data_IF_695706310401
#
_entry.id   IF_695706310401
#
_cell.length_a   1.000
_cell.length_b   1.000
_cell.length_c   1.000
_cell.angle_alpha   90.00
_cell.angle_beta   90.00
_cell.angle_gamma   90.00
#
_symmetry.space_group_name_H-M   'P 1'
#
loop_
_entity.id
_entity.type
_entity.pdbx_description
1 polymer ?
#
# COMPACT_ATOMS: atom_id res chain seq x y z
N UNK A 1 -2.49 -14.89 18.95
CA UNK A 1 -3.34 -14.89 17.43
C UNK A 1 -2.63 -15.58 16.82
N UNK A 2 -2.36 -14.50 16.39
CA UNK A 2 -1.28 -13.92 14.97
C UNK A 2 -0.15 -15.27 14.42
N UNK A 3 0.39 -14.84 16.03
CA UNK A 3 2.25 -15.78 15.69
C UNK A 3 1.45 -17.41 15.60
N UNK A 4 0.66 -17.57 16.33
CA UNK A 4 0.48 -19.13 15.88
C UNK A 4 -0.40 -19.49 14.90
N UNK A 5 -0.79 -18.83 14.23
CA UNK A 5 -1.73 -19.29 12.80
C UNK A 5 -0.24 -18.77 12.18
N UNK A 6 0.39 -18.25 12.11
CA UNK A 6 2.00 -18.10 11.03
C UNK A 6 2.45 -19.50 11.42
N UNK A 7 2.76 -19.82 12.35
CA UNK A 7 4.04 -20.92 12.65
C UNK A 7 2.84 -22.29 12.34
N UNK A 8 1.73 -22.37 12.05
CA UNK A 8 1.09 -23.27 12.19
C UNK A 8 0.98 -23.39 10.42
N UNK A 9 1.17 -22.29 9.54
CA UNK A 9 0.79 -22.25 8.37
C UNK A 9 2.34 -22.40 7.95
N UNK A 10 3.53 -21.48 8.15
CA UNK A 10 4.72 -22.05 7.59
C UNK A 10 5.50 -23.10 8.09
N UNK A 11 4.92 -23.86 9.12
CA UNK A 11 5.60 -25.02 9.74
C UNK A 11 7.19 -25.27 9.96
N UNK A 12 7.66 -23.76 10.65
CA UNK A 12 8.90 -23.63 10.91
C UNK A 12 8.79 -22.60 11.83
N UNK A 13 10.03 -22.60 12.69
CA UNK A 13 10.26 -21.66 14.01
C UNK A 13 10.49 -20.40 13.52
N UNK A 14 10.14 -19.17 14.69
CA UNK A 14 10.13 -17.85 13.43
C UNK A 14 11.76 -17.48 13.81
N UNK A 15 12.04 -16.50 13.10
CA UNK A 15 13.16 -15.68 12.80
C UNK A 15 14.08 -16.34 13.92
N UNK A 16 15.10 -16.22 13.57
CA UNK A 16 16.30 -16.71 14.93
C UNK A 16 16.18 -17.88 16.43
N UNK A 17 15.09 -18.91 15.94
CA UNK A 17 14.84 -19.91 16.15
C UNK A 17 14.98 -20.92 15.39
N UNK A 18 15.38 -20.89 13.73
CA UNK A 18 15.52 -21.99 13.23
C UNK A 18 17.17 -22.14 13.23
N UNK A 19 16.64 -23.48 12.73
CA UNK A 19 17.81 -24.68 12.61
C UNK A 19 18.04 -24.98 11.17
N UNK A 20 18.62 -24.31 10.41
CA UNK A 20 19.21 -24.31 9.03
C UNK A 20 18.11 -24.71 8.63
N UNK A 21 18.32 -25.23 6.96
CA UNK A 21 16.85 -25.17 6.08
C UNK A 21 16.18 -26.90 6.57
N UNK A 22 15.33 -26.51 7.40
CA UNK A 22 14.69 -27.97 7.82
C UNK A 22 13.86 -28.44 6.62
N UNK A 23 13.84 -29.79 6.39
CA UNK A 23 13.03 -30.40 5.38
C UNK A 23 12.02 -31.28 6.63
N UNK A 24 10.80 -31.00 5.56
CA UNK A 24 9.37 -31.30 6.85
C UNK A 24 9.27 -33.28 6.41
N UNK A 25 8.84 -33.66 7.40
CA UNK A 25 8.39 -35.26 6.91
C UNK A 25 7.02 -34.90 6.19
N UNK A 26 6.54 -36.33 5.55
CA UNK A 26 5.20 -36.24 5.24
C UNK A 26 4.17 -36.32 5.81
N UNK A 27 4.74 -36.68 6.98
CA UNK A 27 3.62 -36.71 8.38
C UNK A 27 3.37 -34.95 8.69
N UNK A 28 4.02 -34.26 8.63
CA UNK A 28 4.53 -32.87 9.39
C UNK A 28 3.89 -32.03 8.01
N UNK A 29 4.04 -32.28 7.02
CA UNK A 29 3.30 -31.65 6.02
C UNK A 29 1.52 -31.90 5.37
N UNK A 30 1.77 -32.64 5.65
CA UNK A 30 -0.06 -33.39 5.96
C UNK A 30 -1.07 -32.47 6.87
N UNK A 31 -0.09 -32.47 8.44
CA UNK A 31 -0.56 -31.39 9.43
C UNK A 31 -0.35 -30.00 8.95
N UNK A 32 0.23 -29.72 8.28
CA UNK A 32 0.78 -28.31 8.27
C UNK A 32 -0.35 -27.75 6.74
N UNK A 33 -1.55 -28.95 6.07
CA UNK A 33 -2.27 -28.25 4.51
C UNK A 33 -3.19 -28.64 5.60
N UNK A 34 -3.88 -29.51 6.24
CA UNK A 34 -4.86 -30.07 6.95
C UNK A 34 -4.86 -28.76 8.28
N UNK A 35 -4.16 -27.88 8.71
CA UNK A 35 -4.13 -26.81 9.70
C UNK A 35 -4.15 -25.74 9.07
N UNK A 36 -3.79 -25.45 7.90
CA UNK A 36 -3.89 -24.00 6.46
C UNK A 36 -4.95 -24.06 6.24
N UNK A 37 -5.89 -25.61 6.05
CA UNK A 37 -7.34 -25.63 5.36
C UNK A 37 -8.05 -25.24 6.96
N UNK A 38 -7.87 -25.65 7.64
CA UNK A 38 -8.77 -25.08 8.93
C UNK A 38 -8.69 -23.73 9.40
N UNK A 39 -7.48 -23.24 9.29
CA UNK A 39 -7.73 -21.92 9.67
C UNK A 39 -8.10 -21.16 8.72
N UNK A 40 -8.07 -21.59 7.53
CA UNK A 40 -8.31 -20.88 6.45
C UNK A 40 -9.79 -20.52 6.11
N UNK A 41 -10.31 -21.86 6.25
CA UNK A 41 -11.72 -22.05 6.77
C UNK A 41 -12.97 -20.56 7.60
N UNK A 42 -12.01 -20.97 9.17
CA UNK A 42 -12.55 -20.45 9.75
C UNK A 42 -12.27 -18.79 9.90
N UNK A 43 -11.27 -18.39 9.42
CA UNK A 43 -10.60 -17.07 9.42
C UNK A 43 -11.50 -16.47 8.59
N UNK A 44 -11.77 -17.02 7.08
CA UNK A 44 -12.40 -16.49 5.77
C UNK A 44 -13.74 -15.67 6.70
N UNK A 45 -14.99 -16.61 7.59
CA UNK A 45 -15.46 -16.03 8.62
C UNK A 45 -15.32 -14.88 8.91
N UNK A 46 -14.42 -15.44 9.86
CA UNK A 46 -14.01 -14.66 11.42
C UNK A 46 -13.61 -12.88 10.90
N UNK A 47 -12.37 -13.16 10.29
CA UNK A 47 -11.83 -11.88 10.17
C UNK A 47 -12.93 -10.76 9.87
N UNK A 48 -13.25 -10.42 8.88
CA UNK A 48 -14.20 -9.49 8.62
C UNK A 48 -15.18 -8.86 9.86
N UNK A 49 -15.44 -9.89 10.99
CA UNK A 49 -15.80 -9.52 12.05
C UNK A 49 -15.33 -9.02 13.49
N UNK A 50 -14.00 -9.84 13.04
CA UNK A 50 -12.89 -8.80 13.38
C UNK A 50 -12.57 -8.01 13.84
N UNK A 51 -12.63 -7.38 12.33
CA UNK A 51 -11.42 -6.19 11.63
C UNK A 51 -13.38 -5.23 12.14
N UNK A 52 -14.09 -5.18 11.93
CA UNK A 52 -15.32 -4.36 12.45
C UNK A 52 -15.42 -4.52 13.63
N UNK A 53 -15.30 -5.10 14.67
CA UNK A 53 -15.26 -5.03 16.10
C UNK A 53 -14.16 -3.93 16.61
N UNK A 54 -12.73 -4.53 15.87
CA UNK A 54 -11.91 -3.67 15.99
C UNK A 54 -11.06 -2.88 15.77
N UNK A 55 -12.05 -2.38 14.78
CA UNK A 55 -11.99 -0.96 14.02
C UNK A 55 -11.02 0.45 14.30
N UNK A 56 -11.27 0.59 15.66
CA UNK A 56 -10.50 2.20 15.82
C UNK A 56 -9.10 2.00 16.10
N UNK A 57 -8.74 0.32 16.74
CA UNK A 57 -7.68 0.31 17.15
C UNK A 57 -6.64 0.17 16.50
N UNK A 58 -5.46 1.04 15.87
CA UNK A 58 -4.42 0.22 14.68
C UNK A 58 -3.45 -0.75 15.26
N UNK A 59 -2.96 -0.96 15.77
CA UNK A 59 -1.93 -2.03 16.70
C UNK A 59 -3.07 -3.29 16.07
N UNK A 60 -4.41 -3.39 16.58
CA UNK A 60 -5.04 -4.84 16.56
C UNK A 60 -5.24 -5.25 15.10
N UNK A 61 -5.56 -3.57 14.64
CA UNK A 61 -6.44 -4.02 12.80
C UNK A 61 -4.88 -4.47 11.95
N UNK A 62 -3.65 -3.66 12.35
CA UNK A 62 -2.34 -3.68 11.89
C UNK A 62 -2.29 -5.57 11.85
N UNK A 63 -2.31 -5.82 13.15
CA UNK A 63 -1.96 -7.29 12.90
C UNK A 63 -3.07 -8.15 12.35
N UNK A 64 -4.63 -7.82 12.68
CA UNK A 64 -5.38 -8.79 11.88
C UNK A 64 -5.04 -8.83 10.46
N UNK A 65 -4.80 -8.20 9.57
CA UNK A 65 -4.68 -7.55 8.48
C UNK A 65 -3.19 -8.83 7.91
N UNK A 66 -2.60 -9.43 8.90
CA UNK A 66 -1.28 -9.99 8.84
C UNK A 66 -2.47 -11.54 8.35
N UNK A 67 -3.32 -12.00 8.88
CA UNK A 67 -4.01 -12.72 8.41
C UNK A 67 -4.11 -13.91 7.60
N UNK A 68 -4.89 -12.72 6.41
CA UNK A 68 -4.94 -13.75 4.84
C UNK A 68 -3.29 -13.80 4.49
N UNK A 69 -2.28 -13.69 4.40
CA UNK A 69 -1.03 -13.84 4.13
C UNK A 69 -1.14 -15.32 4.30
N UNK A 70 -1.62 -16.28 4.85
CA UNK A 70 -1.12 -17.59 5.69
C UNK A 70 -2.83 -18.54 4.83
N UNK A 71 -3.58 -17.73 4.06
CA UNK A 71 -4.60 -18.65 3.57
C UNK A 71 -4.35 -19.38 2.02
N UNK A 72 -5.03 -20.04 2.18
CA UNK A 72 -4.95 -21.10 0.75
C UNK A 72 -6.39 -20.57 0.41
N UNK A 73 -6.31 -19.37 -0.88
CA UNK A 73 -6.60 -18.24 -1.47
C UNK A 73 -8.55 -19.38 -2.23
N UNK A 74 -7.88 -20.97 -2.60
CA UNK A 74 -8.81 -21.38 -3.65
C UNK A 74 -10.11 -21.81 -2.49
N UNK A 75 -9.89 -22.01 -1.50
CA UNK A 75 -11.34 -21.93 -0.42
C UNK A 75 -12.03 -21.04 -0.59
N UNK A 76 -12.02 -19.65 -1.19
CA UNK A 76 -12.77 -18.56 -1.47
C UNK A 76 -13.83 -19.33 -2.30
N UNK A 77 -13.36 -19.45 -3.44
CA UNK A 77 -14.61 -20.37 -4.68
C UNK A 77 -14.92 -21.22 -4.39
N UNK A 78 -13.72 -22.64 -3.89
CA UNK A 78 -13.90 -24.12 -3.74
C UNK A 78 -15.16 -24.21 -2.81
N UNK A 79 -15.06 -23.04 -1.85
CA UNK A 79 -15.95 -23.44 -0.52
C UNK A 79 -17.14 -22.12 -0.72
N UNK A 80 -17.36 -21.62 -2.31
CA UNK A 80 -18.48 -20.77 -2.31
C UNK A 80 -18.65 -19.46 -1.05
N UNK A 81 -17.07 -19.35 -0.79
CA UNK A 81 -17.22 -18.08 0.43
C UNK A 81 -17.10 -16.64 -0.25
N UNK A 82 -17.31 -16.39 -1.24
CA UNK A 82 -17.26 -15.13 -2.14
C UNK A 82 -17.61 -14.02 -1.76
N UNK A 83 -19.02 -14.12 -0.86
CA UNK A 83 -19.67 -13.00 -0.03
C UNK A 83 -19.12 -12.95 1.46
N UNK A 84 -18.25 -13.62 1.80
CA UNK A 84 -17.37 -13.17 2.96
C UNK A 84 -15.91 -12.41 2.84
N UNK A 85 -15.51 -12.93 1.42
CA UNK A 85 -14.52 -11.95 0.46
C UNK A 85 -14.98 -10.48 0.39
N UNK A 86 -16.06 -10.37 0.02
CA UNK A 86 -16.84 -9.03 -0.30
C UNK A 86 -17.12 -8.42 1.05
N UNK A 87 -17.36 -9.40 2.19
CA UNK A 87 -17.24 -8.57 3.39
C UNK A 87 -15.68 -7.81 3.60
N UNK A 88 -14.97 -9.16 3.28
CA UNK A 88 -13.22 -8.46 4.21
C UNK A 88 -13.29 -6.75 3.25
N UNK A 89 -13.09 -7.00 1.69
CA UNK A 89 -13.23 -6.32 1.63
C UNK A 89 -13.28 -4.46 1.77
N UNK A 90 -14.79 -4.91 2.05
CA UNK A 90 -15.25 -4.00 2.67
C UNK A 90 -14.88 -3.32 3.82
N UNK A 91 -14.55 -4.22 4.92
CA UNK A 91 -13.63 -3.67 6.08
C UNK A 91 -12.44 -3.24 6.05
N UNK A 92 -11.39 -3.92 4.85
CA UNK A 92 -10.24 -3.36 4.73
C UNK A 92 -10.54 -1.52 4.20
N UNK A 93 -11.36 -1.35 3.66
CA UNK A 93 -11.85 0.08 2.92
C UNK A 93 -12.29 0.61 4.07
N UNK A 94 -13.06 0.28 4.75
CA UNK A 94 -13.69 1.21 6.03
C UNK A 94 -12.48 1.43 6.70
N UNK A 95 -11.55 0.74 6.77
CA UNK A 95 -10.27 1.10 7.98
C UNK A 95 -8.98 1.72 6.84
N UNK A 96 -8.72 1.56 5.78
CA UNK A 96 -8.54 2.43 5.00
C UNK A 96 -8.65 4.47 5.14
N UNK A 97 -10.07 4.47 5.31
CA UNK A 97 -11.11 5.53 4.89
C UNK A 97 -10.67 6.03 6.46
N UNK A 98 -10.59 5.15 7.70
CA UNK A 98 -10.44 6.03 9.09
C UNK A 98 -9.14 5.64 9.25
N UNK A 99 -8.14 5.46 9.03
CA UNK A 99 -6.50 5.25 9.22
C UNK A 99 -5.84 6.35 8.69
N UNK A 100 -5.08 7.28 9.03
CA UNK A 100 -3.72 7.39 8.49
C UNK A 100 -2.54 6.74 9.60
N UNK A 101 -2.46 5.68 10.11
CA UNK A 101 -0.72 5.41 10.38
C UNK A 101 -0.34 4.38 9.43
N UNK A 102 1.01 4.53 8.78
CA UNK A 102 1.48 4.04 7.97
C UNK A 102 1.06 2.34 8.46
N UNK A 103 1.86 1.58 9.28
CA UNK A 103 1.38 0.34 9.69
C UNK A 103 0.23 -0.49 9.59
N UNK A 104 -1.02 0.60 9.54
CA UNK A 104 -2.06 -0.18 9.20
C UNK A 104 -2.00 0.10 7.76
N UNK A 105 -2.01 1.41 6.87
CA UNK A 105 -2.29 1.23 5.52
C UNK A 105 -1.37 0.34 4.86
N UNK A 106 0.14 0.27 5.46
CA UNK A 106 0.59 -0.81 4.56
C UNK A 106 0.39 -2.34 4.52
N UNK A 107 -0.10 -2.29 5.57
CA UNK A 107 -1.15 -3.74 6.05
C UNK A 107 -2.16 -4.14 5.18
N UNK A 108 -2.94 -2.90 5.27
CA UNK A 108 -4.16 -3.30 3.65
C UNK A 108 -3.32 -3.16 2.74
N UNK A 109 -2.70 -2.81 2.47
CA UNK A 109 -2.09 -2.58 0.90
C UNK A 109 -1.85 -3.99 0.43
N UNK A 110 -0.59 -4.69 1.49
CA UNK A 110 -0.35 -6.30 1.06
C UNK A 110 -1.22 -7.11 1.07
N UNK A 111 -2.24 -6.51 1.86
CA UNK A 111 -3.49 -7.99 1.83
C UNK A 111 -4.08 -7.65 0.27
N UNK A 112 -4.42 -6.33 -0.10
CA UNK A 112 -4.79 -6.15 -1.21
C UNK A 112 -3.95 -7.11 -2.10
N UNK A 113 -2.75 -6.87 -2.10
CA UNK A 113 -1.42 -7.83 -3.02
C UNK A 113 -1.91 -9.33 -3.17
N UNK A 114 -1.73 -9.75 -1.94
CA UNK A 114 -1.74 -11.15 -1.26
C UNK A 114 -2.97 -11.56 -2.28
N UNK A 115 -4.06 -10.97 -1.90
CA UNK A 115 -6.01 -11.14 -2.14
C UNK A 115 -6.07 -11.04 -4.51
N UNK A 116 -5.40 -10.13 -4.72
CA UNK A 116 -4.75 -9.83 -5.98
C UNK A 116 -4.07 -10.47 -6.99
N UNK A 117 -3.75 -11.75 -6.29
CA UNK A 117 -2.65 -12.77 -7.34
C UNK A 117 -3.23 -13.02 -8.45
N UNK A 118 -2.47 -13.08 -9.28
CA UNK A 118 -3.09 -13.69 -10.95
C UNK A 118 -3.98 -15.34 -10.71
N UNK A 119 -2.54 -15.80 -9.77
CA UNK A 119 -3.16 -17.23 -9.72
C UNK A 119 -4.36 -17.44 -9.28
N UNK A 120 -5.26 -16.95 -8.85
CA UNK A 120 -6.54 -17.29 -8.00
C UNK A 120 -7.69 -16.85 -9.06
N UNK A 121 -8.55 -17.21 -8.85
CA UNK A 121 -10.18 -16.79 -9.51
C UNK A 121 -10.59 -15.48 -9.42
N UNK A 122 -10.28 -15.35 -7.98
CA UNK A 122 -10.88 -14.14 -7.00
C UNK A 122 -10.48 -12.78 -7.61
N UNK A 123 -9.02 -12.65 -8.32
CA UNK A 123 -8.48 -11.82 -8.55
C UNK A 123 -9.37 -10.51 -9.19
N UNK A 124 -10.16 -11.10 -10.16
CA UNK A 124 -10.67 -9.91 -10.72
C UNK A 124 -11.79 -9.22 -10.06
N UNK A 125 -12.27 -10.03 -9.09
CA UNK A 125 -13.77 -9.04 -7.89
C UNK A 125 -12.48 -8.43 -6.89
N UNK A 126 -11.25 -8.69 -6.89
CA UNK A 126 -10.39 -8.11 -5.75
C UNK A 126 -9.70 -6.78 -6.35
N UNK A 127 -9.86 -7.30 -7.45
CA UNK A 127 -9.42 -5.81 -8.65
C UNK A 127 -10.13 -4.57 -8.79
N UNK A 128 -11.65 -5.24 -8.59
CA UNK A 128 -12.68 -4.36 -9.12
C UNK A 128 -12.60 -2.88 -7.60
N UNK A 129 -12.93 -3.97 -6.35
CA UNK A 129 -12.62 -3.48 -5.58
C UNK A 129 -11.44 -2.10 -5.34
N UNK A 130 -10.26 -2.67 -5.12
CA UNK A 130 -9.15 -2.35 -5.59
C UNK A 130 -8.74 -1.01 -6.10
N UNK A 131 -9.49 -1.05 -7.57
CA UNK A 131 -9.73 0.29 -8.29
C UNK A 131 -10.66 1.41 -7.93
N UNK A 132 -11.61 0.78 -7.54
CA UNK A 132 -12.80 1.86 -6.86
C UNK A 132 -12.32 2.40 -5.62
N UNK A 133 -11.54 1.83 -4.79
CA UNK A 133 -10.90 2.10 -3.33
C UNK A 133 -9.80 3.60 -3.91
N UNK A 134 -8.84 2.89 -4.98
CA UNK A 134 -8.15 4.20 -5.44
C UNK A 134 -8.47 5.48 -6.47
N UNK A 135 -9.55 4.89 -7.15
CA UNK A 135 -9.94 5.97 -7.74
C UNK A 135 -10.45 7.15 -7.18
N UNK A 136 -11.53 6.55 -5.96
CA UNK A 136 -11.86 7.61 -5.16
C UNK A 136 -10.63 8.55 -3.83
N UNK A 137 -9.68 7.32 -3.65
CA UNK A 137 -8.69 8.17 -3.56
C UNK A 137 -7.58 9.24 -3.84
N UNK A 138 -7.72 9.04 -5.42
CA UNK A 138 -7.04 9.96 -6.24
C UNK A 138 -8.04 11.01 -6.71
N UNK A 139 -8.99 10.81 -6.26
CA UNK A 139 -10.11 12.05 -6.71
C UNK A 139 -10.03 13.37 -5.25
N UNK A 140 -10.04 12.41 -4.32
CA UNK A 140 -10.32 13.36 -2.97
C UNK A 140 -8.63 14.13 -3.14
N UNK A 141 -7.74 12.82 -3.34
CA UNK A 141 -6.19 13.86 -2.95
C UNK A 141 -5.59 14.74 -4.26
N UNK A 142 -6.44 14.33 -5.47
CA UNK A 142 -6.31 15.85 -6.58
C UNK A 142 -7.09 16.98 -6.09
N UNK A 143 -8.56 17.00 -5.80
CA UNK A 143 -9.31 18.29 -5.40
C UNK A 143 -8.32 18.60 -3.85
N UNK A 144 -7.96 18.17 -2.97
CA UNK A 144 -7.50 18.53 -1.63
C UNK A 144 -5.92 19.34 -2.42
N UNK A 145 -5.15 18.55 -3.40
CA UNK A 145 -4.20 19.72 -4.32
C UNK A 145 -4.40 20.43 -4.67
N UNK A 146 -5.51 20.75 -4.92
CA UNK A 146 -6.03 21.99 -5.75
C UNK A 146 -5.97 23.01 -4.82
N UNK A 147 -7.46 23.13 -4.02
CA UNK A 147 -7.54 23.19 -2.67
C UNK A 147 -6.15 24.05 -2.07
N UNK A 148 -5.45 23.27 -1.26
CA UNK A 148 -3.88 23.63 -0.99
C UNK A 148 -2.95 24.80 -1.71
N UNK A 149 -3.20 24.48 -2.68
CA UNK A 149 -2.35 25.12 -3.87
C UNK A 149 -3.18 26.66 -4.30
N UNK A 150 -4.27 27.03 -4.06
CA UNK A 150 -4.93 28.27 -4.36
C UNK A 150 -4.63 29.03 -3.46
N UNK A 151 -5.17 28.33 -1.91
CA UNK A 151 -5.06 29.25 -0.60
C UNK A 151 -3.82 29.04 -0.25
N UNK A 152 -2.85 28.62 -0.57
CA UNK A 152 -1.73 29.09 -0.40
C UNK A 152 -1.06 29.77 0.72
N UNK A 153 -0.84 31.11 1.53
CA UNK A 153 -0.50 31.32 2.32
C UNK A 153 -1.53 31.10 3.55
N UNK A 154 -3.36 31.10 3.43
CA UNK A 154 -4.51 31.10 4.33
C UNK A 154 -4.93 29.71 4.24
N UNK A 155 -3.65 28.50 3.74
CA UNK A 155 -4.24 26.81 3.94
C UNK A 155 -4.21 26.59 4.89
N UNK A 156 -5.11 26.05 5.62
CA UNK A 156 -5.78 25.94 6.86
C UNK A 156 -5.10 24.33 7.37
N UNK A 157 -5.29 24.09 8.97
CA UNK A 157 -4.71 22.77 9.18
C UNK A 157 -5.97 21.80 8.38
N UNK A 158 -6.71 21.73 7.98
CA UNK A 158 -7.77 21.00 7.55
C UNK A 158 -7.47 20.82 6.18
N UNK A 159 -7.20 21.62 5.45
CA UNK A 159 -6.24 21.55 4.25
C UNK A 159 -5.51 20.74 4.35
N UNK A 160 -4.35 21.09 5.13
CA UNK A 160 -2.87 20.13 5.28
C UNK A 160 -3.11 18.68 5.43
N UNK A 161 -4.24 18.92 6.66
CA UNK A 161 -4.50 17.07 6.86
C UNK A 161 -5.70 16.61 5.89
N UNK A 162 -5.94 17.33 5.11
CA UNK A 162 -6.91 16.30 3.94
C UNK A 162 -5.93 15.98 2.82
N UNK A 163 -5.09 16.92 2.20
CA UNK A 163 -3.73 16.51 1.08
C UNK A 163 -3.06 15.38 2.10
N UNK A 164 -2.27 15.14 3.18
CA UNK A 164 -1.52 14.90 4.17
C UNK A 164 -2.35 13.09 3.96
N UNK A 165 -3.17 13.54 4.43
CA UNK A 165 -4.01 11.82 4.91
C UNK A 165 -4.40 11.13 3.78
N UNK A 166 -4.67 11.58 2.65
CA UNK A 166 -5.33 11.15 0.97
C UNK A 166 -3.59 10.98 0.69
N UNK A 167 -3.13 11.02 1.01
CA UNK A 167 -1.64 11.29 -0.07
C UNK A 167 -0.48 9.59 0.96
N UNK A 168 -0.78 9.90 2.01
CA UNK A 168 -0.17 8.82 3.03
C UNK A 168 -1.03 7.30 2.63
N UNK A 169 -2.05 7.20 2.53
CA UNK A 169 -3.42 5.90 1.77
C UNK A 169 -2.55 5.75 0.11
N UNK A 170 -2.56 6.66 -0.65
CA UNK A 170 -2.05 6.65 -2.02
C UNK A 170 -0.64 6.27 -1.99
N UNK A 171 0.57 6.32 -1.13
CA UNK A 171 1.91 6.51 -1.01
C UNK A 171 1.78 4.84 -0.56
N UNK A 172 1.19 4.54 0.66
CA UNK A 172 0.69 3.14 0.92
C UNK A 172 0.59 2.06 0.02
N UNK A 173 -0.25 1.90 -0.86
CA UNK A 173 -0.82 1.09 -1.74
C UNK A 173 0.22 1.36 -3.18
N UNK A 174 0.75 2.62 -3.33
CA UNK A 174 1.82 3.13 -4.38
C UNK A 174 3.15 1.98 -4.58
N UNK A 175 3.26 1.72 -2.81
CA UNK A 175 4.75 0.66 -3.13
C UNK A 175 4.76 -0.77 -3.47
N UNK A 176 3.14 -1.36 -3.24
CA UNK A 176 2.58 -2.63 -3.33
C UNK A 176 1.99 -2.89 -4.75
N UNK A 177 1.32 -1.86 -5.52
CA UNK A 177 0.62 -1.81 -6.15
C UNK A 177 1.21 -0.73 -7.65
N UNK A 178 0.64 -1.27 -8.75
CA UNK A 178 0.76 0.09 -9.84
C UNK A 178 -0.26 0.86 -10.17
N UNK A 179 0.27 2.06 -9.68
CA UNK A 179 -0.55 2.90 -9.55
C UNK A 179 -0.71 4.10 -10.89
N UNK A 180 0.15 3.85 -11.60
CA UNK A 180 0.95 4.90 -12.74
C UNK A 180 -0.40 5.35 -13.92
N UNK A 181 -1.69 4.52 -14.14
CA UNK A 181 -2.48 5.02 -14.73
C UNK A 181 -3.03 6.26 -14.02
N UNK A 182 -3.26 6.78 -13.02
CA UNK A 182 -3.91 7.63 -11.78
C UNK A 182 -2.66 9.05 -11.90
N UNK A 183 -1.33 8.97 -12.87
CA UNK A 183 -0.87 9.78 -12.80
C UNK A 183 -0.65 10.92 -11.29
N UNK A 184 -0.25 10.18 -10.49
CA UNK A 184 0.22 10.90 -8.88
C UNK A 184 1.43 11.45 -8.99
N UNK A 185 1.97 11.24 -10.29
CA UNK A 185 3.54 11.44 -10.21
C UNK A 185 2.96 13.85 -10.61
N UNK A 186 1.97 13.81 -10.83
CA UNK A 186 2.18 15.27 -11.52
C UNK A 186 1.35 16.06 -10.00
N UNK A 187 0.32 15.32 -9.41
CA UNK A 187 -0.14 15.88 -8.35
C UNK A 187 1.27 15.85 -7.19
N UNK A 188 1.95 15.36 -7.23
CA UNK A 188 2.87 15.06 -6.03
C UNK A 188 4.33 16.21 -6.30
N UNK A 189 4.51 16.51 -7.67
CA UNK A 189 5.86 17.18 -8.36
C UNK A 189 5.46 18.47 -8.09
N UNK A 190 4.04 19.19 -8.71
CA UNK A 190 3.38 20.51 -8.03
C UNK A 190 3.60 20.99 -6.64
N UNK A 191 3.03 19.56 -5.68
CA UNK A 191 3.27 20.11 -3.88
C UNK A 191 4.77 20.46 -3.50
N UNK A 192 5.38 19.42 -4.21
CA UNK A 192 6.98 19.75 -3.81
C UNK A 192 7.61 20.94 -4.33
N UNK A 193 7.59 21.45 -5.76
CA UNK A 193 7.85 22.58 -6.35
C UNK A 193 7.19 24.11 -5.41
N UNK A 194 5.63 23.90 -5.43
CA UNK A 194 5.23 24.92 -4.41
C UNK A 194 6.02 25.00 -3.06
N UNK A 195 6.06 23.78 -2.55
CA UNK A 195 7.12 23.37 -1.13
C UNK A 195 8.15 24.38 -1.00
N UNK A 196 8.95 24.25 -2.42
CA UNK A 196 10.47 24.24 -2.83
C UNK A 196 10.67 26.39 -2.56
N UNK A 197 9.15 26.56 -3.60
CA UNK A 197 9.39 28.15 -3.83
C UNK A 197 8.82 28.85 -3.04
N UNK A 198 7.72 28.49 -2.04
CA UNK A 198 7.39 29.06 -0.84
C UNK A 198 8.31 28.83 0.45
N UNK A 199 8.90 27.67 0.43
CA UNK A 199 9.48 27.57 2.13
C UNK A 199 8.72 27.28 2.80
N UNK A 200 7.19 27.05 2.68
CA UNK A 200 6.53 26.94 4.32
C UNK A 200 5.61 25.55 4.02
N UNK A 201 5.83 24.56 3.60
CA UNK A 201 5.60 22.90 2.83
C UNK A 201 5.47 22.16 4.20
N UNK A 202 4.46 21.56 4.82
CA UNK A 202 4.50 20.61 5.67
C UNK A 202 5.37 19.22 5.63
N UNK A 203 6.66 19.14 6.37
CA UNK A 203 7.45 18.44 6.36
C UNK A 203 7.20 17.16 6.17
N UNK A 204 5.99 16.37 6.67
CA UNK A 204 5.09 15.21 6.16
C UNK A 204 4.88 15.12 4.79
N UNK A 205 4.22 16.10 4.06
CA UNK A 205 3.78 16.38 3.09
C UNK A 205 5.20 16.10 1.99
N UNK A 206 5.88 16.63 2.09
CA UNK A 206 7.12 16.71 1.43
C UNK A 206 7.65 15.33 1.18
N UNK A 207 7.65 14.84 2.45
CA UNK A 207 8.65 13.04 2.39
C UNK A 207 7.03 12.20 1.83
N UNK A 208 5.67 12.16 1.79
CA UNK A 208 5.28 11.07 1.55
C UNK A 208 4.83 11.73 0.07
N UNK A 209 4.60 13.22 -0.78
CA UNK A 209 5.31 13.15 -2.17
C UNK A 209 6.50 12.82 -2.42
N UNK A 210 7.83 12.77 -2.07
CA UNK A 210 8.78 12.30 -2.19
C UNK A 210 8.50 10.78 -2.71
N UNK A 211 8.18 9.76 -1.54
CA UNK A 211 7.56 8.56 -1.54
C UNK A 211 7.33 8.06 -2.58
N UNK A 212 5.93 8.33 -2.77
CA UNK A 212 4.87 8.42 -3.73
C UNK A 212 5.49 8.81 -5.25
N UNK A 213 6.20 9.76 -5.49
CA UNK A 213 6.98 9.99 -6.74
C UNK A 213 7.81 9.34 -7.08
N UNK A 214 8.69 8.49 -6.27
CA UNK A 214 9.74 7.34 -6.15
C UNK A 214 9.16 5.90 -6.29
N UNK A 215 7.93 5.84 -6.13
CA UNK A 215 6.99 4.68 -6.66
C UNK A 215 6.92 4.61 -7.94
N UNK A 216 5.94 5.75 -8.39
CA UNK A 216 5.62 6.51 -9.80
C UNK A 216 6.59 5.89 -10.41
N UNK A 217 8.13 6.75 -10.37
CA UNK A 217 9.22 6.18 -11.12
C UNK A 217 9.87 4.83 -11.23
N UNK A 218 9.55 4.20 -9.86
CA UNK A 218 9.85 2.36 -9.76
C UNK A 218 8.70 1.85 -10.90
N UNK A 219 7.52 2.09 -10.92
CA UNK A 219 6.25 1.11 -11.69
C UNK A 219 6.83 1.44 -13.09
N UNK A 220 7.11 3.01 -13.56
CA UNK A 220 7.09 3.20 -14.76
C UNK A 220 8.38 2.48 -15.30
N UNK A 221 9.76 2.59 -14.65
CA UNK A 221 10.70 1.44 -14.99
C UNK A 221 10.14 0.22 -15.47
N UNK A 222 9.61 -0.32 -14.75
CA UNK A 222 9.13 -1.65 -14.32
C UNK A 222 8.37 -1.85 -15.59
N UNK A 223 7.59 -1.35 -16.23
CA UNK A 223 7.35 -1.28 -17.50
C UNK A 223 7.33 -1.14 -18.69
N UNK A 224 8.52 -0.38 -19.01
CA UNK A 224 9.81 0.08 -19.18
C UNK A 224 10.58 -1.07 -19.59
N UNK A 225 10.74 -1.66 -18.82
CA UNK A 225 12.29 -3.09 -18.69
C UNK A 225 11.16 -4.28 -19.18
N UNK A 226 9.78 -4.58 -18.54
CA UNK A 226 9.42 -5.84 -18.91
C UNK A 226 8.64 -5.91 -20.20
N UNK A 227 8.29 -4.71 -20.82
CA UNK A 227 7.17 -4.57 -21.71
C UNK A 227 7.75 -3.96 -23.10
N UNK A 228 7.35 -3.72 -24.44
CA UNK A 228 7.75 -3.03 -25.26
C UNK A 228 7.69 -2.29 -25.95
N UNK A 229 8.62 -0.74 -24.72
CA UNK A 229 8.22 0.67 -25.37
C UNK A 229 8.89 0.86 -26.06
N UNK A 230 7.96 1.95 -26.61
CA UNK A 230 8.11 3.03 -27.76
C UNK A 230 9.35 3.99 -27.19
N UNK A 231 10.00 4.67 -28.32
CA UNK A 231 10.89 5.60 -28.22
C UNK A 231 10.23 6.90 -27.32
N UNK A 232 9.27 7.22 -27.89
CA UNK A 232 8.43 8.21 -27.02
C UNK A 232 7.84 7.64 -25.23
N UNK A 233 7.93 6.60 -24.84
CA UNK A 233 7.66 6.23 -23.65
C UNK A 233 8.83 6.32 -22.82
N UNK A 234 9.94 5.75 -23.51
CA UNK A 234 11.80 5.78 -23.12
C UNK A 234 12.18 7.57 -22.50
N UNK A 235 11.72 8.63 -23.65
CA UNK A 235 11.60 9.86 -23.22
C UNK A 235 10.82 10.55 -22.52
N UNK A 236 9.59 10.01 -22.03
CA UNK A 236 8.22 10.14 -21.34
C UNK A 236 8.89 9.93 -19.39
N UNK A 237 9.64 8.69 -19.56
CA UNK A 237 10.11 8.06 -18.32
C UNK A 237 11.40 8.96 -18.00
N UNK A 238 12.11 9.10 -19.36
CA UNK A 238 13.65 9.90 -19.12
C UNK A 238 12.96 11.49 -18.41
N UNK A 239 12.41 12.56 -18.89
CA UNK A 239 11.91 13.61 -18.33
C UNK A 239 11.05 13.37 -17.14
N UNK A 240 10.08 12.11 -16.66
CA UNK A 240 10.28 12.12 -15.18
C UNK A 240 11.14 12.42 -14.54
N UNK A 241 11.99 11.24 -14.50
CA UNK A 241 13.17 11.04 -14.23
C UNK A 241 14.38 12.05 -13.89
N UNK A 242 14.14 13.28 -14.61
CA UNK A 242 15.27 14.38 -14.85
C UNK A 242 14.59 15.41 -13.81
N UNK A 243 13.18 15.66 -13.99
CA UNK A 243 12.42 16.71 -13.06
C UNK A 243 12.40 16.00 -11.68
N UNK A 244 12.45 14.51 -11.37
CA UNK A 244 12.45 14.14 -10.10
C UNK A 244 13.62 14.42 -9.43
N UNK A 245 14.33 13.78 -10.00
CA UNK A 245 16.19 13.81 -9.63
C UNK A 245 16.40 15.66 -9.37
N UNK A 246 16.00 16.56 -10.18
CA UNK A 246 16.12 18.08 -9.84
C UNK A 246 15.19 18.54 -8.80
N UNK A 247 14.21 18.00 -8.46
CA UNK A 247 13.09 18.09 -6.76
C UNK A 247 13.88 17.37 -5.95
N UNK A 248 14.87 16.50 -5.94
CA UNK A 248 15.53 15.86 -4.67
C UNK A 248 16.30 16.59 -4.31
N UNK A 249 17.40 17.35 -5.30
CA UNK A 249 18.51 17.79 -5.21
C UNK A 249 18.54 18.99 -4.73
N UNK A 250 17.25 19.52 -4.90
CA UNK A 250 16.65 21.06 -4.51
C UNK A 250 15.82 20.42 -3.01
N UNK A 251 15.39 19.53 -2.52
CA UNK A 251 14.96 19.15 -1.35
C UNK A 251 16.18 19.04 -0.36
N UNK A 252 17.59 18.11 -1.03
CA UNK A 252 18.64 17.96 -0.16
C UNK A 252 18.82 19.60 0.19
N UNK A 253 18.52 20.45 0.57
CA UNK A 253 19.32 22.06 0.44
C UNK A 253 18.10 22.66 1.58
N UNK A 254 16.88 21.80 1.93
CA UNK A 254 15.79 21.84 3.04
C UNK A 254 16.27 22.28 4.11
N UNK A 255 15.55 22.83 5.38
CA UNK A 255 16.16 22.75 6.69
C UNK A 255 15.73 21.86 7.33
N UNK A 256 15.00 21.00 6.91
CA UNK A 256 14.17 20.06 7.34
C UNK A 256 15.21 18.82 7.66
N UNK A 257 15.74 18.32 8.36
CA UNK A 257 16.30 16.57 8.26
C UNK A 257 15.30 15.58 7.58
N UNK A 258 14.04 15.53 7.88
CA UNK A 258 13.19 14.26 7.41
C UNK A 258 13.62 14.02 6.36
N UNK A 259 13.25 15.53 5.76
CA UNK A 259 12.84 15.82 4.17
C UNK A 259 14.36 15.68 3.54
N UNK A 260 15.47 15.86 3.88
CA UNK A 260 16.65 15.30 3.46
C UNK A 260 17.43 13.69 3.39
N UNK A 261 16.83 13.26 4.56
CA UNK A 261 17.13 11.84 4.71
C UNK A 261 16.36 10.79 3.85
N UNK A 262 14.68 11.35 3.61
CA UNK A 262 14.42 10.80 2.87
C UNK A 262 14.62 10.93 1.60
N UNK A 263 14.90 11.77 0.81
CA UNK A 263 15.94 11.80 -0.71
C UNK A 263 16.86 11.30 -1.03
N UNK A 264 17.84 11.09 0.34
CA UNK A 264 18.87 10.14 0.52
C UNK A 264 18.73 9.04 0.46
N UNK A 265 17.42 8.23 0.73
CA UNK A 265 17.09 7.05 0.55
C UNK A 265 16.59 6.63 -1.25
N UNK A 266 16.67 7.63 -1.94
CA UNK A 266 15.73 7.42 -3.15
C UNK A 266 17.10 7.90 -4.12
N UNK A 267 18.47 8.14 -4.03
CA UNK A 267 19.10 8.46 -4.48
C UNK A 267 20.21 7.60 -4.71
#
# INVERSE_FOLDING_TARGET
MVCTLRQAAEAHPPVGRGTGKRVLTAKERKTQIDDKNKLTEHYIMALPMLLSKYQADSEKVANLLQIPQFFDLDVYSAGRMEKHLDALLKQIRLVVEKHIEMDVLEACSKTYSILCSEEYTIMNRVDIARSQLIDEMTDRFSHSVEDLLQEAEEADDDDIYNVLSTLKRLTAFHNAHDLTRWDLFGSCYRLLKAGIEQGSMPEQIAVQALQCSHYSVLWQLVKVTEGSPSKDDMLALRRVVKSFLAVCQQCLSNVNTMVKEQVTKHI
#
